data_IF_747675834160
#
_entry.id   IF_747675834160
#
_cell.length_a   1.000
_cell.length_b   1.000
_cell.length_c   1.000
_cell.angle_alpha   90.00
_cell.angle_beta   90.00
_cell.angle_gamma   90.00
#
_symmetry.space_group_name_H-M   'P 1'
#
loop_
_entity.id
_entity.type
_entity.pdbx_description
1 polymer ?
#
# COMPACT_ATOMS: atom_id res chain seq x y z
N UNK A 1 -31.28 -49.35 33.98
CA UNK A 1 -29.81 -48.41 34.05
C UNK A 1 -28.96 -48.80 33.16
N UNK A 2 -29.33 -48.51 31.92
CA UNK A 2 -28.17 -48.78 30.74
C UNK A 2 -27.20 -47.50 30.44
N UNK A 3 -26.83 -47.25 30.88
CA UNK A 3 -26.13 -46.05 30.30
C UNK A 3 -26.61 -44.70 30.01
N UNK A 4 -27.76 -44.32 30.02
CA UNK A 4 -28.47 -43.38 29.14
C UNK A 4 -27.75 -42.17 30.01
N UNK A 5 -27.32 -41.08 29.14
CA UNK A 5 -27.22 -39.71 29.50
C UNK A 5 -28.31 -38.99 29.97
N UNK A 6 -28.77 -38.68 31.13
CA UNK A 6 -29.66 -37.61 31.79
C UNK A 6 -29.59 -36.37 31.56
N UNK A 7 -30.39 -35.12 31.08
CA UNK A 7 -30.39 -33.73 30.73
C UNK A 7 -29.78 -32.98 32.36
N UNK A 8 -29.03 -32.18 32.55
CA UNK A 8 -28.81 -31.37 34.01
C UNK A 8 -29.22 -29.72 33.10
N UNK A 9 -29.67 -29.01 34.09
CA UNK A 9 -29.70 -27.77 34.18
C UNK A 9 -29.29 -27.19 35.53
N UNK A 10 -28.65 -26.12 35.19
CA UNK A 10 -26.83 -25.28 36.08
C UNK A 10 -27.51 -23.36 35.64
N UNK A 11 -28.14 -23.18 36.76
CA UNK A 11 -28.28 -21.88 36.62
C UNK A 11 -27.08 -20.89 37.55
N UNK A 12 -26.54 -19.99 36.71
CA UNK A 12 -25.74 -19.19 36.99
C UNK A 12 -25.79 -17.56 37.21
N UNK A 13 -25.03 -16.79 37.94
CA UNK A 13 -25.16 -15.60 37.63
C UNK A 13 -23.44 -14.79 37.42
N UNK A 14 -23.69 -13.98 36.87
CA UNK A 14 -22.27 -13.09 36.59
C UNK A 14 -22.72 -11.27 37.75
N UNK A 15 -21.90 -11.50 38.27
CA UNK A 15 -22.21 -9.97 39.69
C UNK A 15 -20.81 -9.12 38.97
N UNK A 16 -21.22 -8.13 39.42
CA UNK A 16 -19.83 -6.53 39.27
C UNK A 16 -19.98 -5.81 40.43
N UNK A 17 -19.11 -5.36 41.22
CA UNK A 17 -19.19 -4.62 42.32
C UNK A 17 -18.09 -3.52 41.39
N UNK A 18 -18.57 -1.83 41.20
CA UNK A 18 -18.05 -1.54 41.33
C UNK A 18 -17.15 -0.26 42.56
N UNK A 19 -15.99 -0.13 42.66
CA UNK A 19 -15.44 0.54 43.47
C UNK A 19 -15.98 0.60 45.11
N UNK A 20 -16.05 -1.03 45.59
CA UNK A 20 -16.96 -1.78 46.24
C UNK A 20 -18.12 -1.32 47.17
N UNK A 21 -19.13 -0.76 46.24
CA UNK A 21 -20.25 -0.52 46.07
C UNK A 21 -21.33 -1.79 46.43
N UNK A 22 -21.30 -2.86 45.96
CA UNK A 22 -21.71 -3.59 46.38
C UNK A 22 -22.52 -4.64 45.01
N UNK A 23 -22.04 -5.72 45.34
CA UNK A 23 -22.69 -6.72 43.95
C UNK A 23 -23.63 -6.40 43.69
N UNK A 24 -23.62 -6.28 41.99
CA UNK A 24 -25.22 -6.12 41.26
C UNK A 24 -24.78 -7.60 40.45
N UNK A 25 -26.31 -8.06 39.90
CA UNK A 25 -26.48 -9.00 38.59
C UNK A 25 -26.12 -8.37 37.44
N UNK A 26 -25.49 -8.58 36.65
CA UNK A 26 -25.24 -8.21 35.38
C UNK A 26 -25.41 -8.96 34.20
N UNK A 27 -25.71 -10.58 34.12
CA UNK A 27 -25.79 -11.36 33.31
C UNK A 27 -26.19 -12.89 34.09
N UNK A 28 -27.32 -13.24 33.75
CA UNK A 28 -27.61 -14.66 34.51
C UNK A 28 -27.84 -15.21 32.90
N UNK A 29 -27.63 -16.70 33.29
CA UNK A 29 -27.36 -18.34 32.63
C UNK A 29 -28.17 -18.89 32.83
N UNK A 30 -29.09 -19.76 32.60
CA UNK A 30 -28.98 -21.15 32.50
C UNK A 30 -28.48 -22.18 31.48
N UNK A 31 -27.65 -22.89 31.85
CA UNK A 31 -26.92 -23.95 30.77
C UNK A 31 -28.21 -25.73 31.50
N UNK A 32 -28.40 -25.84 29.88
CA UNK A 32 -29.04 -27.29 29.86
C UNK A 32 -28.45 -27.87 29.71
N UNK A 33 -27.98 -29.41 29.52
CA UNK A 33 -27.38 -29.95 28.49
C UNK A 33 -27.04 -31.34 29.26
N UNK A 34 -26.87 -32.54 28.11
CA UNK A 34 -26.90 -33.63 28.48
C UNK A 34 -25.61 -34.03 27.48
N UNK A 35 -24.35 -34.42 28.38
CA UNK A 35 -22.69 -34.58 27.69
C UNK A 35 -21.60 -35.17 29.03
N UNK A 36 -21.02 -35.87 28.83
CA UNK A 36 -20.13 -36.62 29.36
C UNK A 36 -18.72 -36.33 29.82
N UNK A 37 -18.73 -35.16 28.28
CA UNK A 37 -17.53 -34.29 28.24
C UNK A 37 -17.51 -32.91 28.72
N UNK A 38 -16.20 -32.15 29.32
CA UNK A 38 -17.07 -30.77 29.42
C UNK A 38 -17.02 -29.84 28.47
N UNK A 39 -17.64 -29.16 28.85
CA UNK A 39 -18.48 -28.16 28.50
C UNK A 39 -18.08 -26.73 29.23
N UNK A 40 -17.62 -25.87 28.00
CA UNK A 40 -17.18 -24.56 27.77
C UNK A 40 -18.11 -23.73 27.49
N UNK A 41 -18.07 -22.41 28.24
CA UNK A 41 -19.14 -21.60 27.82
C UNK A 41 -18.10 -20.22 28.21
N UNK A 42 -18.32 -19.17 27.34
CA UNK A 42 -18.03 -17.77 27.41
C UNK A 42 -18.66 -16.72 27.77
N UNK A 43 -18.52 -16.02 28.52
CA UNK A 43 -19.29 -14.79 28.62
C UNK A 43 -18.71 -13.50 28.41
N UNK A 44 -19.11 -12.19 27.66
CA UNK A 44 -18.73 -11.02 27.72
C UNK A 44 -19.57 -10.36 28.86
N UNK A 45 -18.74 -9.23 29.55
CA UNK A 45 -19.29 -8.34 30.69
C UNK A 45 -18.71 -7.16 30.11
N UNK A 46 -19.50 -6.62 29.40
CA UNK A 46 -19.35 -4.69 29.72
C UNK A 46 -19.63 -3.88 31.13
N UNK A 47 -18.01 -3.30 31.21
CA UNK A 47 -17.68 -2.93 32.22
C UNK A 47 -18.07 -1.14 32.51
N UNK A 48 -18.89 -0.35 32.77
CA UNK A 48 -19.13 0.90 32.61
C UNK A 48 -19.34 1.72 34.01
N UNK A 49 -18.97 1.06 34.95
CA UNK A 49 -18.44 1.72 36.00
C UNK A 49 -17.29 2.14 36.21
N UNK A 50 -16.84 2.98 37.76
CA UNK A 50 -15.22 3.02 37.99
C UNK A 50 -14.81 1.94 38.82
N UNK A 51 -13.26 1.93 38.32
CA UNK A 51 -12.38 1.46 38.79
C UNK A 51 -12.06 1.30 40.20
N UNK A 52 -11.80 0.93 41.29
CA UNK A 52 -11.14 -1.11 40.85
C UNK A 52 -13.23 -1.89 40.78
N UNK A 53 -12.91 -2.57 39.86
CA UNK A 53 -14.33 -3.54 39.77
C UNK A 53 -13.88 -5.63 40.33
N UNK A 54 -14.32 -5.32 41.04
CA UNK A 54 -14.46 -7.14 41.23
C UNK A 54 -15.88 -7.94 40.65
N UNK A 55 -15.37 -9.11 40.28
CA UNK A 55 -16.22 -9.73 39.07
C UNK A 55 -16.66 -11.31 40.10
N UNK A 56 -17.46 -11.89 40.22
CA UNK A 56 -17.87 -13.12 40.83
C UNK A 56 -19.05 -13.79 40.16
N UNK A 57 -18.65 -14.91 39.83
CA UNK A 57 -19.36 -15.99 39.22
C UNK A 57 -20.07 -16.81 40.04
N UNK A 58 -21.79 -16.61 40.48
CA UNK A 58 -22.37 -17.26 41.70
C UNK A 58 -23.18 -18.02 41.00
N UNK A 59 -23.15 -19.51 41.68
CA UNK A 59 -23.71 -20.68 40.73
C UNK A 59 -25.13 -20.63 42.11
N UNK A 60 -26.58 -21.17 41.24
CA UNK A 60 -28.11 -20.15 41.32
C UNK A 60 -28.46 -22.11 42.05
N UNK A 61 -28.47 -22.50 41.20
CA UNK A 61 -28.83 -24.28 41.62
C UNK A 61 -27.53 -24.43 42.32
N UNK A 62 -28.68 -25.68 43.71
CA UNK A 62 -27.85 -26.51 44.27
C UNK A 62 -26.53 -27.12 44.14
N UNK A 63 -26.20 -27.54 45.05
CA UNK A 63 -24.73 -28.55 44.22
C UNK A 63 -25.52 -29.94 44.20
N UNK A 64 -25.25 -31.05 43.31
CA UNK A 64 -25.46 -32.12 43.45
C UNK A 64 -24.69 -33.40 44.52
N UNK A 65 -25.80 -33.94 45.15
CA UNK A 65 -25.64 -34.86 46.02
C UNK A 65 -25.37 -36.34 45.66
N UNK A 66 -25.57 -36.45 44.45
CA UNK A 66 -25.57 -37.38 44.20
C UNK A 66 -24.34 -37.73 43.13
N UNK A 67 -23.68 -38.69 43.31
CA UNK A 67 -21.98 -38.99 42.15
C UNK A 67 -22.47 -39.26 41.03
N UNK A 68 -23.73 -39.51 40.19
CA UNK A 68 -24.25 -39.74 39.34
C UNK A 68 -24.14 -38.54 38.65
N UNK A 69 -24.43 -37.03 38.94
CA UNK A 69 -24.90 -36.02 38.34
C UNK A 69 -23.34 -35.30 38.76
N UNK A 70 -22.67 -34.94 37.75
CA UNK A 70 -21.59 -34.28 37.86
C UNK A 70 -21.77 -32.72 37.12
N UNK A 71 -22.17 -31.88 37.64
CA UNK A 71 -22.22 -30.47 37.40
C UNK A 71 -21.75 -29.34 37.70
N UNK A 72 -20.66 -29.80 38.32
CA UNK A 72 -20.03 -28.94 38.73
C UNK A 72 -19.29 -28.21 38.12
N UNK A 73 -19.40 -27.09 38.37
CA UNK A 73 -18.55 -25.50 37.19
C UNK A 73 -17.16 -24.92 37.53
N UNK A 74 -16.35 -24.20 37.26
CA UNK A 74 -15.42 -23.61 37.49
C UNK A 74 -14.69 -22.49 37.08
N UNK A 75 -14.65 -21.49 36.91
CA UNK A 75 -13.86 -20.20 36.29
C UNK A 75 -12.41 -20.30 35.97
N UNK A 76 -11.79 -21.15 34.36
CA UNK A 76 -10.97 -21.22 34.10
C UNK A 76 -9.84 -20.00 33.67
N UNK A 77 -10.82 -18.68 33.12
CA UNK A 77 -9.70 -17.74 32.70
C UNK A 77 -10.64 -16.19 32.73
N UNK A 78 -10.11 -15.03 32.63
CA UNK A 78 -10.43 -14.05 32.64
C UNK A 78 -9.56 -12.83 31.59
N UNK A 79 -10.30 -12.80 30.49
CA UNK A 79 -9.56 -11.72 29.07
C UNK A 79 -10.19 -10.41 29.54
N UNK A 80 -9.42 -9.49 30.02
CA UNK A 80 -9.67 -8.07 29.44
C UNK A 80 -9.61 -7.79 28.39
N UNK A 81 -10.96 -7.14 28.03
CA UNK A 81 -10.89 -6.78 26.38
C UNK A 81 -11.01 -5.24 26.52
N UNK A 82 -10.27 -3.93 26.18
CA UNK A 82 -10.07 -2.60 26.19
C UNK A 82 -10.58 -2.75 24.75
N UNK A 83 -12.17 -2.08 24.60
CA UNK A 83 -12.57 -1.73 23.22
C UNK A 83 -11.60 -0.75 23.13
N UNK A 84 -10.65 -0.47 22.54
CA UNK A 84 -9.83 1.14 22.09
C UNK A 84 -10.22 1.26 20.34
N UNK A 85 -10.60 2.56 20.11
CA UNK A 85 -10.76 3.13 18.64
C UNK A 85 -9.10 3.56 18.07
N UNK A 86 -8.85 2.51 17.70
CA UNK A 86 -7.04 2.77 17.39
C UNK A 86 -7.20 3.15 15.74
N UNK A 87 -6.34 4.46 15.50
CA UNK A 87 -6.12 4.64 14.26
C UNK A 87 -5.03 4.16 13.17
N UNK A 88 -4.79 3.74 12.73
CA UNK A 88 -3.51 3.01 11.55
C UNK A 88 -3.15 4.21 11.00
N UNK A 89 -2.55 5.52 10.90
CA UNK A 89 -2.14 6.06 9.91
C UNK A 89 -1.43 5.54 8.33
N UNK A 90 -1.43 5.77 7.40
CA UNK A 90 -0.58 5.12 6.19
C UNK A 90 -0.56 3.76 6.45
N UNK A 91 -1.42 3.23 6.84
CA UNK A 91 -1.80 1.54 6.73
C UNK A 91 -3.18 1.42 5.95
N UNK A 92 -3.31 0.34 5.08
CA UNK A 92 -4.75 -0.07 4.42
C UNK A 92 -4.62 -1.50 5.16
N UNK A 93 -5.98 -1.67 5.86
CA UNK A 93 -5.87 -3.05 6.52
C UNK A 93 -7.43 -3.70 5.39
N UNK A 94 -7.87 -5.09 5.59
CA UNK A 94 -8.85 -5.54 4.97
C UNK A 94 -9.19 -7.16 6.21
N UNK A 95 -10.15 -6.98 6.72
CA UNK A 95 -10.75 -8.47 7.34
C UNK A 95 -11.73 -8.98 6.44
N UNK A 96 -11.41 -10.30 6.75
CA UNK A 96 -12.07 -11.17 5.71
C UNK A 96 -12.18 -12.58 6.92
N UNK A 97 -14.19 -12.37 6.49
CA UNK A 97 -14.50 -13.64 7.64
C UNK A 97 -14.73 -14.83 6.28
N UNK A 98 -14.31 -16.09 7.19
CA UNK A 98 -14.33 -17.41 6.17
C UNK A 98 -15.02 -18.09 6.90
N UNK A 99 -16.06 -18.52 5.90
CA UNK A 99 -17.15 -19.83 6.59
C UNK A 99 -16.22 -21.50 6.09
N UNK A 100 -15.99 -21.80 6.96
CA UNK A 100 -15.39 -23.27 7.20
C UNK A 100 -16.37 -24.56 6.91
N UNK A 101 -17.69 -24.24 6.33
CA UNK A 101 -18.34 -25.22 6.09
C UNK A 101 -18.47 -25.20 4.69
N UNK A 102 -17.95 -24.26 4.03
CA UNK A 102 -17.87 -23.50 2.59
C UNK A 102 -16.62 -24.21 1.62
N UNK A 103 -15.53 -23.68 2.81
CA UNK A 103 -13.93 -24.32 2.62
C UNK A 103 -13.50 -25.17 3.34
N UNK A 104 -12.86 -26.05 2.67
CA UNK A 104 -11.87 -26.87 3.29
C UNK A 104 -10.63 -26.16 3.64
N UNK A 105 -9.90 -25.25 2.75
CA UNK A 105 -8.80 -24.37 3.00
C UNK A 105 -9.13 -22.63 3.10
N UNK A 106 -8.30 -22.28 3.49
CA UNK A 106 -8.43 -20.69 3.37
C UNK A 106 -8.01 -20.26 1.66
N UNK A 107 -8.83 -19.65 0.75
CA UNK A 107 -8.63 -19.68 -0.60
C UNK A 107 -7.57 -18.84 -0.70
N UNK A 108 -6.95 -19.16 -1.57
CA UNK A 108 -6.11 -18.13 -2.44
C UNK A 108 -6.41 -16.85 -2.48
N UNK A 109 -5.99 -15.62 -2.28
CA UNK A 109 -6.36 -14.37 -2.46
C UNK A 109 -5.65 -13.22 -2.83
N UNK A 110 -5.94 -11.93 -3.63
CA UNK A 110 -5.18 -11.24 -4.34
C UNK A 110 -5.84 -10.08 -4.06
N UNK A 111 -5.39 -8.76 -3.75
CA UNK A 111 -5.78 -7.49 -3.98
C UNK A 111 -5.34 -6.73 -4.66
N UNK A 112 -6.01 -5.60 -5.69
CA UNK A 112 -5.44 -5.01 -6.20
C UNK A 112 -5.04 -3.41 -5.77
N UNK A 113 -4.39 -3.25 -4.97
CA UNK A 113 -4.38 -1.82 -4.10
C UNK A 113 -3.95 -0.42 -4.84
N UNK A 114 -4.19 0.62 -4.58
CA UNK A 114 -3.41 1.94 -4.80
C UNK A 114 -2.57 2.09 -3.90
N UNK A 115 -1.14 2.30 -4.06
CA UNK A 115 -0.12 2.62 -3.49
C UNK A 115 -0.35 4.10 -2.80
N UNK A 116 0.84 4.54 -2.19
CA UNK A 116 1.09 6.15 -1.39
C UNK A 116 0.46 6.82 -2.63
N UNK A 117 -0.34 8.17 -1.88
CA UNK A 117 -0.67 9.31 -2.86
C UNK A 117 0.67 10.00 -2.54
N UNK A 118 0.90 10.78 -4.05
CA UNK A 118 1.64 11.18 -4.15
C UNK A 118 1.62 12.88 -4.65
N UNK A 119 2.53 14.21 -4.54
CA UNK A 119 1.80 14.79 -4.54
C UNK A 119 2.20 15.36 -6.06
N UNK A 120 0.67 15.86 -7.04
CA UNK A 120 1.13 16.12 -8.64
C UNK A 120 0.89 17.54 -8.82
N UNK A 121 1.60 18.38 -9.38
CA UNK A 121 1.51 19.86 -10.32
C UNK A 121 0.36 20.12 -9.62
N UNK A 122 -0.17 21.67 -9.11
CA UNK A 122 -1.55 22.35 -8.62
C UNK A 122 -2.07 22.75 -9.83
N UNK A 123 -2.90 24.24 -9.82
CA UNK A 123 -3.38 25.12 -10.86
C UNK A 123 -2.41 25.48 -10.87
N UNK A 124 -1.91 25.37 -12.56
CA UNK A 124 -1.36 26.13 -13.55
C UNK A 124 -1.60 27.77 -13.76
N UNK A 125 -0.72 28.59 -14.13
CA UNK A 125 -0.62 30.03 -14.17
C UNK A 125 -1.50 30.42 -14.95
N UNK A 126 -2.20 31.06 -15.23
CA UNK A 126 -2.96 32.17 -15.76
C UNK A 126 -4.36 31.68 -16.12
N UNK A 127 -4.84 31.11 -14.96
CA UNK A 127 -5.82 29.84 -15.17
C UNK A 127 -5.46 28.76 -16.57
N UNK A 128 -4.77 28.39 -15.78
CA UNK A 128 -4.53 27.60 -17.74
C UNK A 128 -4.74 26.50 -17.03
N UNK A 129 -5.90 25.65 -15.78
CA UNK A 129 -6.48 24.58 -15.48
C UNK A 129 -5.75 23.70 -14.58
N UNK A 130 -5.96 22.87 -13.99
CA UNK A 130 -5.44 21.71 -12.99
C UNK A 130 -4.86 20.47 -13.54
N UNK A 131 -4.00 20.08 -13.14
CA UNK A 131 -3.61 18.51 -13.60
C UNK A 131 -4.92 17.75 -12.86
N UNK A 132 -5.33 16.55 -13.59
CA UNK A 132 -6.15 15.18 -12.72
C UNK A 132 -5.78 14.03 -12.93
N UNK A 133 -5.90 13.24 -12.18
CA UNK A 133 -5.38 11.77 -12.08
C UNK A 133 -6.34 11.32 -12.88
N UNK A 134 -6.35 9.51 -14.18
CA UNK A 134 -7.53 8.75 -13.99
C UNK A 134 -6.78 7.72 -13.03
N UNK A 135 -7.87 7.50 -12.42
CA UNK A 135 -8.03 6.75 -11.33
C UNK A 135 -7.84 4.92 -11.90
N UNK A 136 -8.03 4.88 -12.96
CA UNK A 136 -8.35 3.14 -13.34
C UNK A 136 -6.24 2.68 -13.88
N UNK A 137 -5.52 4.01 -14.74
CA UNK A 137 -4.18 3.90 -14.67
C UNK A 137 -3.35 4.38 -13.93
N UNK A 138 -3.90 5.29 -13.05
CA UNK A 138 -2.73 6.22 -12.59
C UNK A 138 -2.00 7.56 -13.35
N UNK A 139 -2.61 7.62 -14.66
CA UNK A 139 -2.35 8.70 -15.29
C UNK A 139 -2.56 10.52 -15.19
N UNK A 140 -1.42 10.92 -14.80
CA UNK A 140 -1.67 12.65 -14.44
C UNK A 140 -1.75 12.89 -16.56
N UNK A 141 -3.08 13.52 -16.11
CA UNK A 141 -3.98 14.13 -17.27
C UNK A 141 -3.75 16.23 -17.20
N UNK A 142 -3.22 16.14 -17.99
CA UNK A 142 -2.69 17.75 -17.83
C UNK A 142 -3.26 18.59 -18.82
N UNK A 143 -4.59 19.56 -18.05
CA UNK A 143 -5.15 20.50 -19.45
C UNK A 143 -4.62 21.02 -20.44
N UNK A 144 -4.93 21.12 -21.39
CA UNK A 144 -4.22 21.76 -22.71
C UNK A 144 -4.10 23.26 -22.92
N UNK A 145 -2.63 23.77 -23.26
CA UNK A 145 -2.17 24.72 -22.80
C UNK A 145 -1.38 25.20 -21.22
N UNK A 146 -1.55 23.71 -20.76
CA UNK A 146 -1.13 24.02 -19.08
C UNK A 146 0.37 24.31 -19.11
N UNK A 147 0.15 25.59 -18.09
CA UNK A 147 1.58 26.38 -17.51
C UNK A 147 1.92 26.09 -16.00
N UNK A 148 2.80 25.26 -15.38
CA UNK A 148 3.02 25.55 -13.96
C UNK A 148 3.78 26.76 -13.67
N UNK A 149 3.13 26.62 -12.48
CA UNK A 149 3.34 27.90 -11.54
C UNK A 149 4.39 28.03 -10.55
N UNK A 150 5.09 26.60 -10.35
CA UNK A 150 5.81 26.33 -9.73
C UNK A 150 5.45 25.59 -8.09
N UNK A 151 3.88 25.51 -7.96
CA UNK A 151 2.90 25.31 -6.54
C UNK A 151 2.82 23.63 -7.19
N UNK A 152 3.51 22.62 -6.44
CA UNK A 152 2.49 21.65 -6.17
C UNK A 152 1.11 21.56 -5.65
N UNK A 153 0.24 20.53 -6.24
CA UNK A 153 -1.31 20.43 -5.52
C UNK A 153 -1.20 18.92 -4.47
N UNK A 154 -2.69 18.84 -4.24
CA UNK A 154 -2.63 17.75 -3.17
C UNK A 154 -2.43 16.51 -4.13
N UNK A 155 -1.79 15.51 -2.46
CA UNK A 155 -1.57 14.51 -2.72
C UNK A 155 -2.31 13.13 -3.54
N UNK A 156 -2.37 12.58 -4.30
CA UNK A 156 -3.21 11.88 -4.98
C UNK A 156 -2.79 10.41 -5.35
N UNK A 157 -3.24 9.27 -5.89
CA UNK A 157 -2.80 8.27 -6.00
C UNK A 157 -2.29 8.28 -7.50
N UNK A 158 -0.84 8.33 -7.76
CA UNK A 158 -0.29 8.41 -9.67
C UNK A 158 -0.12 7.14 -9.64
N UNK A 159 0.38 6.79 -10.92
CA UNK A 159 2.11 6.19 -11.55
C UNK A 159 3.05 6.53 -12.14
N UNK A 160 3.16 8.22 -12.53
CA UNK A 160 3.96 8.72 -12.75
C UNK A 160 5.54 8.78 -12.03
N UNK A 161 5.96 8.34 -12.66
CA UNK A 161 7.47 7.85 -11.95
C UNK A 161 7.92 9.30 -11.59
N UNK A 162 8.26 10.56 -12.74
CA UNK A 162 8.65 11.98 -11.82
C UNK A 162 8.02 12.89 -10.73
N UNK A 163 6.98 11.74 -10.58
CA UNK A 163 5.64 12.28 -9.12
C UNK A 163 6.70 11.40 -8.11
N UNK A 164 6.69 9.89 -8.57
CA UNK A 164 7.05 9.48 -7.13
C UNK A 164 8.32 9.74 -6.58
N UNK A 165 9.41 10.09 -7.71
CA UNK A 165 10.70 10.38 -7.33
C UNK A 165 11.03 11.67 -7.06
N UNK A 166 10.35 12.65 -7.26
CA UNK A 166 10.01 13.95 -6.08
C UNK A 166 9.50 13.21 -4.85
N UNK A 167 8.14 12.57 -4.98
CA UNK A 167 7.53 12.55 -3.48
C UNK A 167 9.18 11.84 -2.75
N UNK A 168 9.84 10.66 -3.20
CA UNK A 168 10.95 10.14 -2.27
C UNK A 168 12.11 10.63 -1.77
N UNK A 169 12.34 11.34 -2.85
CA UNK A 169 13.43 12.91 -2.52
C UNK A 169 12.79 13.59 -1.66
N UNK A 170 11.74 14.06 -1.06
CA UNK A 170 10.87 14.96 -0.12
C UNK A 170 10.01 14.36 0.87
N UNK A 171 9.69 13.23 1.02
CA UNK A 171 9.04 12.64 2.25
C UNK A 171 10.02 12.48 3.16
N UNK A 172 9.78 12.74 4.38
CA UNK A 172 10.70 12.43 5.65
C UNK A 172 10.15 11.13 5.92
N UNK A 173 9.51 10.30 5.95
CA UNK A 173 8.95 9.21 6.49
C UNK A 173 9.79 7.95 5.95
N UNK A 174 10.07 8.14 4.66
CA UNK A 174 10.43 6.72 4.12
C UNK A 174 11.34 6.94 3.11
N UNK A 175 11.61 8.68 2.86
CA UNK A 175 12.50 9.52 1.42
C UNK A 175 13.57 10.16 2.04
N UNK A 176 14.05 11.36 1.24
CA UNK A 176 15.27 11.79 1.97
C UNK A 176 14.82 13.01 2.54
N UNK A 177 13.67 13.30 2.89
CA UNK A 177 12.95 14.63 2.61
C UNK A 177 13.30 15.46 4.21
N UNK A 178 14.30 14.69 4.96
CA UNK A 178 15.32 14.96 6.22
C UNK A 178 16.50 15.80 5.60
N UNK A 179 17.08 15.86 4.27
CA UNK A 179 17.89 16.36 3.96
C UNK A 179 17.09 17.59 2.64
N UNK A 180 16.58 17.08 1.92
CA UNK A 180 15.78 17.44 0.37
C UNK A 180 14.80 18.24 1.10
N UNK A 181 14.87 19.29 0.49
CA UNK A 181 13.14 20.48 0.33
C UNK A 181 12.99 20.52 -0.85
N UNK A 182 11.93 21.31 -1.44
CA UNK A 182 11.50 21.63 -2.19
C UNK A 182 11.85 22.58 -3.17
N UNK A 183 13.18 23.45 -2.19
CA UNK A 183 13.91 24.33 -2.46
C UNK A 183 15.07 23.83 -3.20
N UNK A 184 15.16 22.50 -2.85
CA UNK A 184 16.69 21.73 -3.63
C UNK A 184 16.13 21.11 -4.69
N UNK A 185 15.27 21.79 -4.96
CA UNK A 185 14.15 20.68 -6.35
C UNK A 185 14.25 21.63 -7.56
N UNK A 186 14.81 21.41 -8.54
CA UNK A 186 14.29 22.50 -10.32
C UNK A 186 12.47 21.37 -10.05
N UNK A 187 11.26 22.06 -9.32
CA UNK A 187 9.97 21.67 -9.92
C UNK A 187 9.89 21.55 -11.49
N UNK A 188 10.19 22.65 -12.17
CA UNK A 188 9.98 22.83 -13.51
C UNK A 188 10.67 21.52 -13.75
N UNK A 189 11.39 21.49 -14.22
CA UNK A 189 12.30 19.86 -14.78
C UNK A 189 11.67 18.89 -14.70
N UNK A 190 11.21 18.40 -13.31
CA UNK A 190 10.25 17.43 -12.69
C UNK A 190 8.76 17.31 -13.24
N UNK A 191 8.38 18.10 -13.59
CA UNK A 191 7.19 18.95 -14.41
C UNK A 191 6.92 18.72 -15.62
N UNK A 192 8.16 19.05 -16.17
CA UNK A 192 8.40 18.82 -17.82
C UNK A 192 8.01 17.31 -17.97
N UNK A 193 9.03 16.35 -17.55
CA UNK A 193 9.11 15.08 -17.37
C UNK A 193 8.12 14.24 -17.20
N UNK A 194 6.69 14.81 -15.69
CA UNK A 194 5.98 14.49 -16.03
C UNK A 194 5.02 14.33 -16.56
N UNK A 195 5.08 15.72 -17.80
CA UNK A 195 4.47 15.55 -18.96
C UNK A 195 4.38 14.96 -19.97
N UNK A 196 6.04 14.82 -20.39
CA UNK A 196 6.35 13.56 -20.98
C UNK A 196 6.21 12.22 -21.06
N UNK A 197 6.02 11.50 -19.98
CA UNK A 197 5.80 10.68 -18.95
C UNK A 197 4.22 10.38 -19.17
N UNK A 198 3.71 11.10 -19.12
CA UNK A 198 1.78 10.92 -19.36
C UNK A 198 1.26 11.08 -20.75
N UNK A 199 1.94 11.62 -21.62
CA UNK A 199 1.81 11.57 -23.11
C UNK A 199 1.45 10.07 -23.18
N UNK A 200 0.40 10.25 -24.14
CA UNK A 200 -0.49 8.98 -24.46
C UNK A 200 0.49 8.52 -26.07
N UNK A 201 0.83 6.97 -25.93
CA UNK A 201 1.54 6.62 -26.84
C UNK A 201 0.47 4.87 -27.32
N UNK A 202 0.82 4.34 -28.44
CA UNK A 202 -0.09 3.21 -28.92
C UNK A 202 0.54 2.43 -28.05
N UNK A 203 0.02 1.32 -27.46
CA UNK A 203 -0.20 0.42 -26.17
C UNK A 203 0.52 -1.23 -27.38
N UNK A 204 0.58 -0.98 -29.01
CA UNK A 204 0.83 -2.29 -29.78
C UNK A 204 -0.48 -3.17 -30.21
N UNK A 205 -1.51 -2.71 -29.30
CA UNK A 205 -3.07 -3.25 -29.24
C UNK A 205 -4.39 -2.99 -29.93
N UNK A 206 -3.51 -1.49 -30.32
CA UNK A 206 -5.16 -0.60 -30.66
C UNK A 206 -5.53 -0.02 -29.64
N UNK A 207 -4.89 0.84 -28.68
CA UNK A 207 -5.38 1.12 -27.17
C UNK A 207 -4.28 2.57 -27.29
N UNK A 208 -4.34 3.28 -26.27
CA UNK A 208 -3.17 4.00 -25.77
C UNK A 208 -2.94 4.05 -24.07
N UNK A 209 -2.23 3.88 -23.92
CA UNK A 209 -1.60 3.90 -22.50
C UNK A 209 0.07 5.35 -22.22
N UNK A 210 -0.35 5.44 -20.83
CA UNK A 210 1.16 6.67 -20.97
C UNK A 210 2.50 5.66 -21.03
N UNK A 211 3.13 7.05 -21.82
CA UNK A 211 4.50 6.68 -22.07
C UNK A 211 5.70 5.78 -20.99
N UNK A 212 5.21 6.59 -20.18
CA UNK A 212 5.81 5.69 -18.83
C UNK A 212 5.50 5.77 -17.46
N UNK A 213 5.01 4.50 -16.67
CA UNK A 213 4.25 4.21 -15.77
C UNK A 213 5.37 3.68 -14.57
N UNK A 214 4.89 3.64 -13.33
CA UNK A 214 6.10 3.18 -12.23
C UNK A 214 4.48 3.07 -11.40
N UNK A 215 5.00 1.37 -10.95
CA UNK A 215 4.08 0.43 -9.98
C UNK A 215 5.13 -0.26 -9.34
N UNK A 216 6.10 -0.19 -8.15
CA UNK A 216 7.03 -0.16 -7.58
C UNK A 216 6.65 -0.28 -5.64
N UNK A 217 7.12 -1.89 -5.51
CA UNK A 217 7.07 -2.34 -3.88
C UNK A 217 8.34 -2.10 -3.69
N UNK A 218 8.94 -1.53 -2.86
CA UNK A 218 10.35 -0.97 -2.36
C UNK A 218 10.05 -1.96 -0.94
N UNK A 219 11.03 -2.94 -1.21
CA UNK A 219 11.05 -4.02 -0.16
C UNK A 219 12.78 -4.44 0.02
N UNK A 220 12.64 -3.37 1.00
CA UNK A 220 14.05 -3.60 2.18
C UNK A 220 14.95 -2.57 1.62
N UNK A 221 16.21 -2.31 2.59
CA UNK A 221 17.31 -1.25 2.20
C UNK A 221 17.61 -1.58 1.17
N UNK A 222 18.05 -0.08 0.41
CA UNK A 222 18.68 -0.09 -1.11
C UNK A 222 19.87 1.28 -0.57
N UNK A 223 20.92 1.06 -1.74
CA UNK A 223 21.55 2.64 -1.62
C UNK A 223 20.95 3.41 -2.68
N UNK A 224 20.84 4.62 -1.57
CA UNK A 224 20.23 5.63 -2.05
C UNK A 224 19.99 5.97 -3.56
N UNK A 225 21.10 6.02 -4.33
CA UNK A 225 21.36 6.61 -5.00
C UNK A 225 21.45 5.85 -6.41
N UNK A 226 21.79 4.84 -5.93
CA UNK A 226 20.76 3.60 -7.04
C UNK A 226 19.23 3.22 -7.12
N UNK A 227 18.69 3.93 -6.21
CA UNK A 227 17.32 3.89 -6.26
C UNK A 227 17.01 4.92 -6.36
N UNK A 228 17.43 6.22 -6.84
CA UNK A 228 17.06 7.24 -7.25
C UNK A 228 17.23 7.02 -9.34
N UNK A 229 18.73 6.35 -9.29
CA UNK A 229 18.90 6.12 -10.96
C UNK A 229 18.01 5.07 -11.54
N UNK A 230 17.48 4.10 -10.41
CA UNK A 230 16.69 3.11 -10.91
C UNK A 230 15.30 3.76 -11.25
N UNK A 231 14.74 4.62 -10.37
CA UNK A 231 13.66 5.63 -10.49
C UNK A 231 13.60 6.59 -12.06
N UNK A 232 14.50 7.00 -12.07
CA UNK A 232 14.88 8.21 -13.30
C UNK A 232 15.31 7.26 -14.49
N UNK A 233 15.68 5.89 -14.60
CA UNK A 233 15.88 5.22 -15.55
C UNK A 233 14.65 4.93 -16.32
N UNK A 234 13.30 4.85 -15.29
CA UNK A 234 12.23 4.43 -15.61
C UNK A 234 11.67 5.44 -16.26
N UNK A 235 11.74 6.32 -16.53
CA UNK A 235 11.71 7.36 -17.42
C UNK A 235 12.45 7.97 -18.40
N UNK A 236 13.55 7.69 -18.28
CA UNK A 236 15.00 7.82 -19.31
C UNK A 236 15.14 9.15 -18.83
N UNK A 237 15.52 9.39 -17.46
CA UNK A 237 15.87 10.41 -16.72
C UNK A 237 17.14 10.52 -16.61
N UNK A 238 18.13 11.36 -15.80
CA UNK A 238 19.30 11.59 -15.69
C UNK A 238 19.35 12.34 -14.79
N UNK A 239 19.40 12.27 -13.13
CA UNK A 239 18.87 13.42 -12.03
C UNK A 239 20.63 13.94 -11.96
N UNK A 240 20.81 15.41 -11.93
CA UNK A 240 21.70 16.24 -11.85
C UNK A 240 21.63 17.15 -11.00
N UNK A 241 22.61 17.01 -10.08
CA UNK A 241 22.81 17.80 -8.72
C UNK A 241 23.74 19.30 -9.66
N UNK A 242 23.37 20.08 -9.60
CA UNK A 242 23.68 21.65 -10.35
C UNK A 242 23.15 22.71 -9.71
N UNK A 243 24.49 23.53 -9.46
CA UNK A 243 23.96 25.39 -8.18
C UNK A 243 22.93 24.97 -7.23
N UNK A 244 23.25 23.78 -6.08
CA UNK A 244 22.64 23.44 -5.16
C UNK A 244 21.05 22.91 -5.23
N UNK A 245 20.79 22.75 -6.64
CA UNK A 245 19.47 22.08 -6.78
C UNK A 245 19.93 20.79 -7.60
N UNK A 246 18.96 20.00 -7.16
CA UNK A 246 18.84 18.63 -8.04
C UNK A 246 17.63 19.15 -9.32
N UNK A 247 18.19 18.64 -10.27
CA UNK A 247 17.31 18.77 -11.80
C UNK A 247 17.18 17.39 -12.05
N UNK A 248 16.51 17.39 -13.46
CA UNK A 248 16.49 15.93 -14.09
C UNK A 248 16.29 16.07 -15.47
N UNK A 249 17.22 15.71 -16.44
CA UNK A 249 17.28 15.81 -17.92
C UNK A 249 16.85 14.50 -17.93
N UNK A 250 15.93 14.45 -19.13
CA UNK A 250 15.22 13.66 -19.82
C UNK A 250 16.03 13.33 -21.41
N UNK A 251 16.36 12.11 -21.35
CA UNK A 251 16.73 11.60 -22.65
C UNK A 251 15.19 11.15 -23.96
N UNK A 252 15.10 12.05 -24.87
CA UNK A 252 14.26 12.24 -25.37
C UNK A 252 14.62 13.47 -26.88
N UNK A 253 13.64 12.84 -27.61
CA UNK A 253 13.90 13.85 -29.02
C UNK A 253 13.81 15.04 -28.94
N UNK A 254 14.87 16.06 -29.81
CA UNK A 254 14.58 17.16 -29.25
C UNK A 254 15.14 17.76 -30.61
N UNK A 255 15.15 19.24 -31.23
CA UNK A 255 15.50 19.54 -31.89
C UNK A 255 16.91 19.86 -31.46
N UNK A 256 17.79 19.88 -32.66
CA UNK A 256 19.40 19.81 -32.68
C UNK A 256 19.45 21.22 -31.86
N UNK A 257 20.38 21.67 -30.89
CA UNK A 257 20.63 22.74 -30.34
C UNK A 257 21.66 23.26 -30.68
N UNK A 258 22.86 22.50 -31.21
CA UNK A 258 24.29 22.78 -31.78
C UNK A 258 24.74 22.42 -33.28
N UNK A 259 25.00 22.88 -34.07
CA UNK A 259 26.08 22.38 -35.34
C UNK A 259 26.89 22.50 -35.38
N UNK A 260 27.26 21.37 -35.08
CA UNK A 260 29.26 21.36 -35.34
C UNK A 260 29.63 21.05 -36.46
N UNK A 261 30.57 21.92 -37.10
CA UNK A 261 31.11 22.06 -38.48
C UNK A 261 32.59 22.12 -38.46
N UNK A 262 33.66 21.85 -39.52
CA UNK A 262 35.06 21.85 -39.33
C UNK A 262 35.62 23.57 -39.16
N UNK A 263 34.30 25.10 -39.21
CA UNK A 263 34.41 25.84 -38.77
C UNK A 263 34.62 26.10 -36.96
N UNK A 264 33.84 25.37 -36.12
CA UNK A 264 33.90 25.69 -35.07
C UNK A 264 34.13 24.48 -33.91
N UNK A 265 34.90 23.58 -34.62
CA UNK A 265 35.91 22.37 -34.13
C UNK A 265 37.21 22.63 -34.09
N UNK A 266 37.98 21.98 -33.25
CA UNK A 266 39.63 22.42 -32.70
C UNK A 266 39.91 21.85 -33.90
N UNK A 267 41.71 22.20 -34.24
CA UNK A 267 43.01 21.64 -35.36
C UNK A 267 42.67 19.96 -35.33
N UNK A 268 42.32 19.28 -34.68
CA UNK A 268 41.84 17.93 -34.41
C UNK A 268 41.09 17.51 -35.40
N UNK A 269 40.07 18.32 -35.85
CA UNK A 269 38.57 18.07 -36.44
C UNK A 269 37.88 16.89 -35.87
N UNK A 270 37.19 15.75 -36.62
CA UNK A 270 36.21 14.53 -35.76
C UNK A 270 37.22 13.52 -36.24
N UNK A 271 36.99 12.70 -35.17
CA UNK A 271 37.84 11.19 -35.33
C UNK A 271 35.86 10.43 -35.40
N UNK A 272 36.27 9.64 -36.13
CA UNK A 272 35.31 8.72 -36.12
C UNK A 272 36.01 7.02 -35.67
N UNK A 273 35.17 6.58 -34.74
CA UNK A 273 35.02 5.34 -34.52
C UNK A 273 33.61 4.20 -34.53
N UNK A 274 33.80 3.19 -35.27
CA UNK A 274 32.46 2.48 -34.73
C UNK A 274 32.48 0.96 -33.50
N UNK A 275 31.41 0.58 -33.49
CA UNK A 275 31.30 -0.39 -32.68
C UNK A 275 31.64 -2.02 -33.63
N UNK A 276 31.96 -2.96 -32.60
CA UNK A 276 32.15 -4.11 -33.43
C UNK A 276 31.08 -4.71 -33.96
N UNK A 277 30.52 -5.50 -34.46
CA UNK A 277 29.46 -6.13 -34.85
C UNK A 277 29.27 -7.67 -33.61
N UNK A 278 29.97 -7.76 -32.96
CA UNK A 278 30.03 -8.59 -31.86
C UNK A 278 29.04 -7.51 -30.61
N UNK A 279 29.11 -6.21 -30.91
CA UNK A 279 28.07 -5.54 -29.89
C UNK A 279 27.45 -5.23 -30.03
N UNK A 280 26.76 -5.55 -30.91
CA UNK A 280 24.96 -5.08 -31.69
C UNK A 280 24.17 -6.20 -31.36
N UNK A 281 23.17 -6.23 -30.82
CA UNK A 281 21.97 -6.84 -30.35
C UNK A 281 21.20 -6.77 -31.71
N UNK A 282 20.56 -7.66 -32.37
CA UNK A 282 19.72 -7.24 -33.12
C UNK A 282 18.57 -7.89 -32.80
N UNK A 283 18.30 -8.48 -31.53
CA UNK A 283 17.64 -8.92 -31.26
C UNK A 283 17.35 -8.84 -29.38
N UNK A 284 16.33 -8.43 -29.10
CA UNK A 284 16.16 -8.29 -27.52
C UNK A 284 14.97 -8.49 -26.93
N UNK A 285 14.95 -9.59 -26.27
CA UNK A 285 13.57 -10.18 -25.38
C UNK A 285 13.84 -9.14 -23.88
N UNK A 286 11.98 -8.55 -23.85
CA UNK A 286 11.51 -8.08 -22.82
C UNK A 286 10.87 -9.08 -22.11
N UNK A 287 11.67 -9.19 -20.17
CA UNK A 287 10.51 -9.86 -19.79
C UNK A 287 9.88 -8.67 -19.11
N UNK A 288 8.75 -8.74 -18.93
CA UNK A 288 7.43 -8.00 -17.94
C UNK A 288 6.23 -8.64 -17.38
N UNK A 289 5.91 -7.95 -16.28
CA UNK A 289 4.70 -8.43 -15.82
C UNK A 289 3.25 -8.42 -15.82
N UNK A 290 2.48 -9.32 -17.02
CA UNK A 290 1.25 -8.99 -17.09
C UNK A 290 0.43 -8.84 -16.42
N UNK A 291 -0.52 -7.27 -16.47
CA UNK A 291 -1.40 -7.02 -15.40
C UNK A 291 -2.71 -8.49 -15.45
N UNK A 292 -2.91 -8.12 -16.71
CA UNK A 292 -4.13 -8.74 -17.10
C UNK A 292 -4.34 -11.12 -16.84
N UNK A 293 -2.77 -11.27 -17.49
CA UNK A 293 -2.70 -12.58 -17.12
C UNK A 293 -1.98 -12.87 -15.48
N UNK A 294 -1.55 -12.00 -15.23
CA UNK A 294 -0.72 -12.00 -14.03
C UNK A 294 0.55 -12.73 -13.77
N UNK A 295 0.76 -12.68 -14.58
CA UNK A 295 2.20 -13.83 -15.20
C UNK A 295 2.80 -13.21 -15.76
N UNK A 296 4.59 -13.54 -15.59
CA UNK A 296 5.60 -12.97 -16.38
C UNK A 296 5.62 -13.59 -18.01
N UNK A 297 5.43 -12.65 -18.69
CA UNK A 297 5.08 -12.62 -19.93
C UNK A 297 6.74 -11.99 -20.95
N UNK A 298 7.19 -12.32 -22.08
CA UNK A 298 7.75 -12.05 -22.68
C UNK A 298 7.43 -11.94 -23.76
N UNK A 299 8.27 -10.02 -24.31
CA UNK A 299 8.05 -9.24 -25.43
C UNK A 299 9.64 -9.52 -26.48
N UNK A 300 9.59 -10.05 -27.66
CA UNK A 300 10.74 -9.87 -28.50
C UNK A 300 10.72 -8.42 -29.49
N UNK A 301 11.69 -7.63 -29.34
CA UNK A 301 11.89 -6.67 -30.20
C UNK A 301 13.20 -7.48 -31.16
N UNK A 302 12.96 -7.29 -32.71
CA UNK A 302 14.02 -7.42 -33.60
C UNK A 302 14.40 -6.16 -34.50
N UNK A 303 15.17 -6.13 -34.70
CA UNK A 303 15.83 -4.57 -35.89
C UNK A 303 15.96 -5.47 -37.07
N UNK A 304 14.97 -4.96 -37.77
CA UNK A 304 15.62 -5.78 -39.07
C UNK A 304 15.92 -4.56 -40.03
N UNK A 305 16.50 -3.95 -40.11
CA UNK A 305 17.32 -2.94 -40.65
C UNK A 305 18.68 -3.39 -41.38
#
# INVERSE_FOLDING_TARGET
DQGDLLGSTVELKIQVQYNGGGFSDVLSDTITGRTADAYQKEYRVNITGAFPVDIRVVRVTADSTTSSLVDAFAWTSLGEIIDDKQTYPNSAYTNLRIDSEQFSSIPKRAFRIRGVKVRIPGAGASSSGTPTVDLQTGRIIYPSGYIFNGTMGAAVWCSCPAMILLDLLTTERYGFGTHITDSNLDLFSFVAASRYANELVSDGFNGQEARFSCNVNLQGSMEAYQLINELAGVMRCFPIWSEGSVTITQDKPTDPSYLFSLANVGEGGFSYSGSSLKQRHTVISVSYFNMDSREIDYEVVEDTA
#
